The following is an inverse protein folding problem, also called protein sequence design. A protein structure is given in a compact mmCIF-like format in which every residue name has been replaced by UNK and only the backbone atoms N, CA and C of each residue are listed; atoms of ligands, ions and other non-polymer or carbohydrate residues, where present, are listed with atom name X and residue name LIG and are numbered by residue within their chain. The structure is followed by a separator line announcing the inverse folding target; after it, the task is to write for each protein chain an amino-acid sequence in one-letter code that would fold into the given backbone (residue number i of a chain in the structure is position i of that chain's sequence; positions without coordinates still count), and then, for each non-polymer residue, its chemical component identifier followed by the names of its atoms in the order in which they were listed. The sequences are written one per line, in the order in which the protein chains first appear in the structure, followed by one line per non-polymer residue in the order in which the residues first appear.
data_IF_983896572347
#
_entry.id   IF_983896572347
#
_cell.length_a   1.000
_cell.length_b   1.000
_cell.length_c   1.000
_cell.angle_alpha   90.00
_cell.angle_beta   90.00
_cell.angle_gamma   90.00
#
_symmetry.space_group_name_H-M   'P 1'
#
loop_
_entity.id
_entity.type
_entity.pdbx_description
1 polymer ?
#
# COMPACT_ATOMS: atom_id res chain seq x y z
N UNK A 1 81.29 -3.05 -35.80
CA UNK A 1 81.27 -2.36 -34.65
C UNK A 1 79.93 -1.74 -34.29
N UNK A 2 79.37 -2.57 -33.32
CA UNK A 2 79.14 -3.72 -32.63
C UNK A 2 77.57 -4.38 -32.61
N UNK A 3 77.45 -5.28 -32.85
CA UNK A 3 77.22 -6.45 -31.79
C UNK A 3 75.66 -6.56 -31.17
N UNK A 4 74.59 -7.38 -31.15
CA UNK A 4 73.85 -7.96 -30.86
C UNK A 4 72.82 -7.61 -29.96
N UNK A 5 71.65 -6.85 -29.81
CA UNK A 5 70.67 -7.52 -28.82
C UNK A 5 69.82 -8.33 -29.20
N UNK A 6 69.45 -9.90 -28.88
CA UNK A 6 68.74 -10.35 -29.31
C UNK A 6 67.48 -10.28 -27.90
N UNK A 7 66.52 -9.76 -28.86
CA UNK A 7 65.01 -9.51 -27.59
C UNK A 7 64.32 -11.10 -27.84
N UNK A 8 64.81 -12.13 -27.43
CA UNK A 8 63.95 -12.97 -27.21
C UNK A 8 62.31 -12.80 -27.47
N UNK A 9 61.49 -12.91 -28.70
CA UNK A 9 59.73 -13.42 -28.62
C UNK A 9 59.35 -14.47 -28.05
N UNK A 10 59.54 -14.35 -26.83
CA UNK A 10 58.77 -15.28 -26.06
C UNK A 10 57.10 -14.96 -26.28
N UNK A 11 56.59 -15.61 -27.26
CA UNK A 11 55.29 -15.97 -28.04
C UNK A 11 54.30 -15.99 -26.39
N UNK A 12 54.07 -15.30 -25.63
CA UNK A 12 52.83 -15.79 -24.70
C UNK A 12 51.68 -16.61 -25.41
N UNK A 13 51.11 -17.38 -25.45
CA UNK A 13 50.03 -18.10 -25.79
C UNK A 13 49.44 -17.28 -24.86
N UNK A 14 48.64 -16.09 -25.76
CA UNK A 14 47.35 -15.77 -24.85
C UNK A 14 46.29 -17.29 -24.81
N UNK A 15 46.22 -17.49 -23.70
CA UNK A 15 44.86 -18.10 -24.20
C UNK A 15 43.57 -17.15 -24.01
N UNK A 16 43.03 -17.68 -25.48
CA UNK A 16 41.67 -17.24 -25.42
C UNK A 16 40.95 -17.74 -24.25
N UNK A 17 40.86 -17.33 -23.04
CA UNK A 17 39.21 -17.35 -22.67
C UNK A 17 38.11 -17.14 -22.97
N UNK A 18 38.30 -17.66 -23.95
CA UNK A 18 36.56 -17.91 -24.35
C UNK A 18 35.72 -18.76 -23.05
N UNK A 19 34.82 -17.08 -22.42
CA UNK A 19 34.02 -17.39 -21.44
C UNK A 19 32.91 -18.18 -21.93
N UNK A 20 32.87 -19.42 -22.15
CA UNK A 20 31.74 -20.82 -22.16
C UNK A 20 31.00 -19.55 -21.06
N UNK A 21 29.78 -19.28 -21.91
CA UNK A 21 28.58 -19.12 -20.96
C UNK A 21 28.11 -20.48 -20.72
N UNK A 22 28.37 -20.71 -19.10
CA UNK A 22 27.65 -21.11 -18.82
C UNK A 22 25.86 -20.79 -18.86
N UNK A 23 25.27 -21.46 -19.86
CA UNK A 23 23.73 -21.59 -20.01
C UNK A 23 23.47 -21.81 -18.20
N UNK A 24 23.43 -20.78 -17.40
CA UNK A 24 22.12 -20.74 -16.24
C UNK A 24 20.98 -20.70 -16.93
N UNK A 25 20.41 -22.48 -16.83
CA UNK A 25 18.77 -22.50 -17.55
C UNK A 25 18.43 -21.97 -16.65
N UNK A 26 17.72 -20.51 -17.41
CA UNK A 26 16.37 -20.22 -17.02
C UNK A 26 15.73 -21.26 -17.30
N UNK A 27 15.06 -21.72 -15.51
CA UNK A 27 14.02 -22.53 -15.41
C UNK A 27 12.71 -21.83 -15.61
N UNK A 28 12.49 -22.30 -17.28
CA UNK A 28 11.32 -22.16 -18.11
C UNK A 28 10.35 -22.45 -16.50
N UNK A 29 8.95 -21.23 -16.51
CA UNK A 29 8.36 -21.55 -15.18
C UNK A 29 7.75 -22.78 -16.00
N UNK A 30 6.88 -22.77 -17.18
CA UNK A 30 6.54 -24.41 -17.86
C UNK A 30 7.58 -25.12 -18.04
N UNK A 31 7.21 -26.27 -17.75
CA UNK A 31 7.70 -27.31 -18.09
C UNK A 31 6.29 -28.25 -19.19
N UNK A 32 6.21 -28.08 -20.39
CA UNK A 32 5.14 -28.99 -21.26
C UNK A 32 5.15 -30.48 -20.77
N UNK A 33 6.70 -30.98 -19.81
CA UNK A 33 6.51 -32.70 -20.29
C UNK A 33 5.63 -32.64 -18.90
N UNK A 34 5.40 -31.65 -18.15
CA UNK A 34 4.61 -32.47 -17.05
C UNK A 34 2.93 -32.05 -16.94
N UNK A 35 2.66 -31.65 -18.11
CA UNK A 35 1.21 -31.52 -18.70
C UNK A 35 0.69 -32.65 -19.01
N UNK A 36 0.00 -33.23 -18.09
CA UNK A 36 -1.19 -34.36 -18.80
C UNK A 36 -2.60 -34.12 -18.02
N UNK A 37 -3.57 -34.15 -18.95
CA UNK A 37 -4.70 -33.72 -19.26
C UNK A 37 -5.44 -35.15 -18.46
N UNK A 38 -5.04 -36.06 -18.07
CA UNK A 38 -5.21 -37.17 -17.79
C UNK A 38 -5.28 -37.26 -16.58
N UNK A 39 -4.08 -36.74 -15.56
CA UNK A 39 -3.85 -36.89 -14.07
C UNK A 39 -4.77 -36.62 -13.31
N UNK A 40 -4.89 -37.48 -12.55
CA UNK A 40 -6.27 -37.04 -11.63
C UNK A 40 -6.12 -36.28 -10.41
N UNK A 41 -6.25 -35.16 -10.13
CA UNK A 41 -6.21 -33.99 -9.15
C UNK A 41 -7.37 -34.47 -7.84
N UNK A 42 -6.94 -34.25 -6.77
CA UNK A 42 -7.94 -34.06 -6.00
C UNK A 42 -9.06 -32.61 -6.18
N UNK A 43 -10.58 -32.80 -5.69
CA UNK A 43 -11.43 -31.72 -5.63
C UNK A 43 -10.96 -30.38 -4.70
N UNK A 44 -9.64 -30.76 -3.88
CA UNK A 44 -9.68 -29.83 -3.08
C UNK A 44 -9.06 -28.25 -3.38
N UNK A 45 -9.73 -27.28 -2.91
CA UNK A 45 -9.48 -25.96 -2.32
C UNK A 45 -8.41 -25.69 -1.80
N UNK A 46 -7.47 -25.59 -2.38
CA UNK A 46 -5.85 -24.98 -2.44
C UNK A 46 -5.14 -24.24 -3.00
N UNK A 47 -5.30 -23.31 -3.11
CA UNK A 47 -4.91 -22.48 -3.99
C UNK A 47 -3.37 -22.41 -4.37
N UNK A 48 -3.05 -22.10 -5.35
CA UNK A 48 -1.82 -21.88 -5.79
C UNK A 48 -1.07 -20.69 -6.57
N UNK A 49 -0.46 -19.89 -6.66
CA UNK A 49 0.09 -19.02 -7.28
C UNK A 49 0.99 -19.44 -8.31
N UNK A 50 0.71 -19.87 -9.12
CA UNK A 50 2.18 -20.48 -10.16
C UNK A 50 3.25 -19.32 -10.75
N UNK A 51 4.41 -19.82 -10.87
CA UNK A 51 5.40 -18.98 -11.73
C UNK A 51 5.39 -18.17 -12.70
N UNK A 52 3.75 -18.43 -13.40
CA UNK A 52 3.28 -17.99 -14.49
C UNK A 52 2.32 -16.97 -14.40
N UNK A 53 2.30 -16.73 -13.07
CA UNK A 53 1.50 -15.90 -12.51
C UNK A 53 -0.11 -16.25 -12.65
N UNK A 54 -0.67 -17.48 -13.00
CA UNK A 54 -1.78 -17.82 -12.64
C UNK A 54 -2.20 -18.70 -11.70
N UNK A 55 -3.67 -18.76 -11.19
CA UNK A 55 -4.01 -19.25 -9.96
C UNK A 55 -4.50 -20.58 -10.15
N UNK A 56 -3.88 -21.96 -9.72
CA UNK A 56 -4.43 -22.77 -10.01
C UNK A 56 -5.35 -23.21 -8.64
N UNK A 57 -6.26 -24.07 -8.40
CA UNK A 57 -7.23 -24.18 -7.30
C UNK A 57 -6.84 -25.34 -6.30
N UNK A 58 -5.28 -25.70 -7.03
CA UNK A 58 -4.05 -26.52 -6.19
C UNK A 58 -2.64 -27.07 -7.14
N UNK A 59 -2.21 -27.18 -6.08
CA UNK A 59 -0.72 -27.83 -6.27
C UNK A 59 -0.51 -29.08 -7.90
N UNK A 60 -1.42 -30.09 -7.43
CA UNK A 60 -1.41 -30.71 -8.61
C UNK A 60 -2.28 -30.00 -9.50
N UNK A 61 -2.99 -29.33 -9.66
CA UNK A 61 -3.59 -28.79 -11.15
C UNK A 61 -2.46 -27.94 -11.57
N UNK A 62 -1.75 -27.41 -10.66
CA UNK A 62 -0.76 -26.24 -11.45
C UNK A 62 0.23 -27.10 -12.24
N UNK A 63 0.69 -27.83 -11.80
CA UNK A 63 2.09 -29.44 -12.06
C UNK A 63 1.37 -29.78 -12.96
N UNK A 64 0.30 -30.63 -13.20
CA UNK A 64 -0.07 -31.47 -13.88
C UNK A 64 -1.23 -30.77 -15.21
N UNK A 65 -1.80 -29.32 -14.76
CA UNK A 65 -2.49 -29.23 -16.14
C UNK A 65 -1.54 -27.99 -16.67
N UNK A 66 -1.20 -27.15 -15.69
CA UNK A 66 -0.50 -26.03 -16.33
C UNK A 66 1.01 -26.20 -16.71
N UNK A 67 1.58 -27.42 -16.23
CA UNK A 67 3.18 -27.46 -16.34
C UNK A 67 4.26 -26.80 -15.75
N UNK A 68 3.68 -25.99 -14.44
CA UNK A 68 4.19 -25.13 -13.66
C UNK A 68 5.04 -26.05 -12.58
N UNK A 69 6.64 -25.41 -12.68
CA UNK A 69 7.74 -26.20 -12.18
C UNK A 69 7.82 -25.38 -10.59
N UNK A 70 7.05 -23.96 -10.27
CA UNK A 70 6.91 -23.60 -8.88
C UNK A 70 5.84 -22.75 -8.68
N UNK A 71 5.67 -22.38 -7.18
CA UNK A 71 4.46 -22.02 -6.88
C UNK A 71 4.67 -21.58 -5.62
N UNK A 72 3.73 -20.17 -5.04
CA UNK A 72 3.36 -19.98 -3.81
C UNK A 72 2.01 -20.49 -3.13
N UNK A 73 2.05 -20.65 -1.67
CA UNK A 73 0.41 -21.26 -1.39
C UNK A 73 -0.54 -19.95 -1.25
N UNK A 74 -1.65 -20.22 -1.63
CA UNK A 74 -2.47 -19.01 -1.49
C UNK A 74 -2.64 -18.57 -3.65
N UNK A 75 -3.61 -18.20 -3.43
CA UNK A 75 -4.25 -17.21 -4.71
C UNK A 75 -3.06 -16.20 -5.26
N UNK A 76 -2.95 -16.08 -6.24
CA UNK A 76 -1.58 -14.99 -7.18
C UNK A 76 -1.70 -13.88 -6.51
N UNK A 77 -0.82 -12.95 -5.47
CA UNK A 77 -0.90 -11.56 -5.29
C UNK A 77 -0.81 -11.23 -6.47
N UNK A 78 -2.00 -10.77 -7.44
CA UNK A 78 -2.32 -10.19 -8.40
C UNK A 78 -2.71 -8.26 -7.87
N UNK A 79 -2.79 -8.28 -6.41
CA UNK A 79 -3.05 -7.18 -6.04
C UNK A 79 -1.53 -6.33 -4.98
N UNK A 80 -0.34 -7.48 -5.38
CA UNK A 80 0.67 -7.21 -5.04
C UNK A 80 1.81 -6.34 -5.99
N UNK A 81 2.61 -5.89 -4.99
CA UNK A 81 3.72 -5.06 -5.07
C UNK A 81 5.00 -5.59 -5.67
N UNK A 82 4.85 -6.73 -6.97
CA UNK A 82 6.00 -7.33 -6.97
C UNK A 82 7.20 -6.52 -7.33
N UNK A 83 8.50 -7.16 -7.05
CA UNK A 83 9.68 -6.20 -7.06
C UNK A 83 9.91 -6.64 -8.62
N UNK A 84 10.13 -6.00 -9.56
CA UNK A 84 10.65 -5.65 -10.68
C UNK A 84 12.32 -5.32 -11.07
N UNK A 85 12.85 -5.56 -9.90
CA UNK A 85 14.50 -5.68 -10.24
C UNK A 85 15.00 -6.67 -10.99
N UNK A 86 14.46 -8.13 -11.25
CA UNK A 86 14.87 -8.76 -12.13
C UNK A 86 14.15 -8.59 -13.70
N UNK A 87 13.28 -7.82 -13.52
CA UNK A 87 12.40 -7.78 -15.21
C UNK A 87 13.32 -6.77 -16.03
N UNK A 88 13.69 -7.42 -17.49
CA UNK A 88 14.21 -6.60 -17.93
C UNK A 88 12.74 -6.33 -19.28
N UNK A 89 12.42 -4.96 -19.16
CA UNK A 89 11.63 -4.46 -19.84
C UNK A 89 11.77 -4.00 -21.30
N UNK A 90 13.05 -4.40 -21.44
CA UNK A 90 13.80 -3.86 -22.78
C UNK A 90 14.65 -2.74 -22.76
N UNK A 91 15.16 -2.25 -24.30
CA UNK A 91 16.58 -1.14 -24.26
C UNK A 91 15.31 0.02 -24.86
N UNK A 92 14.27 0.08 -24.68
CA UNK A 92 13.46 1.52 -25.17
C UNK A 92 13.43 2.11 -24.20
N UNK A 93 13.47 3.68 -24.16
CA UNK A 93 13.22 4.70 -23.37
C UNK A 93 11.14 5.04 -23.27
N UNK A 94 10.42 4.18 -23.07
CA UNK A 94 9.23 4.74 -23.28
C UNK A 94 8.92 4.57 -21.89
N UNK A 95 8.44 5.53 -21.18
CA UNK A 95 7.69 5.32 -19.60
C UNK A 95 6.77 4.31 -19.69
N UNK A 96 6.75 2.89 -18.77
CA UNK A 96 5.20 2.16 -18.86
C UNK A 96 4.93 2.50 -17.58
N UNK A 97 5.58 2.92 -16.81
CA UNK A 97 4.75 3.42 -15.04
C UNK A 97 6.00 3.81 -14.31
N UNK A 98 4.91 3.51 -13.04
CA UNK A 98 5.92 3.56 -12.00
C UNK A 98 5.74 2.10 -10.89
N UNK A 99 6.72 1.38 -11.46
CA UNK A 99 6.86 0.15 -10.33
C UNK A 99 8.23 0.25 -9.33
N UNK A 100 7.83 -1.46 -8.76
CA UNK A 100 8.96 -1.49 -7.25
C UNK A 100 10.03 -1.98 -7.83
N UNK A 101 11.04 -1.14 -7.26
CA UNK A 101 12.32 -1.82 -8.19
C UNK A 101 13.58 -2.04 -6.81
N UNK A 102 13.29 -3.16 -5.91
CA UNK A 102 14.41 -3.48 -4.99
C UNK A 102 13.63 -2.80 -3.40
N UNK A 103 12.75 -2.78 -3.09
CA UNK A 103 11.53 -2.11 -2.35
C UNK A 103 11.71 -0.82 -2.69
N UNK A 104 11.91 -0.01 -3.74
CA UNK A 104 11.73 1.62 -3.75
C UNK A 104 10.74 1.87 -5.18
N UNK A 105 9.61 2.67 -4.93
CA UNK A 105 9.42 2.80 -6.37
C UNK A 105 9.85 3.72 -7.08
N UNK A 106 9.95 4.06 -8.36
CA UNK A 106 10.61 3.85 -9.88
C UNK A 106 9.89 3.92 -10.66
N UNK A 107 10.22 4.75 -11.45
CA UNK A 107 9.81 4.97 -12.92
C UNK A 107 10.55 3.65 -13.95
N UNK A 108 9.68 3.21 -14.56
CA UNK A 108 10.29 2.15 -14.99
C UNK A 108 9.80 2.37 -16.60
N UNK A 109 10.82 1.90 -17.20
CA UNK A 109 10.82 2.31 -18.75
C UNK A 109 11.36 0.91 -19.75
N UNK A 110 10.53 0.79 -21.01
CA UNK A 110 10.93 0.13 -21.81
C UNK A 110 10.29 -0.53 -22.83
N UNK A 111 10.29 -1.58 -23.39
CA UNK A 111 9.55 -1.82 -24.81
C UNK A 111 8.26 -2.33 -25.09
N UNK A 112 7.53 -2.73 -23.72
CA UNK A 112 6.33 -3.43 -23.17
C UNK A 112 5.98 -4.08 -22.11
N UNK A 113 4.81 -4.05 -21.79
CA UNK A 113 4.59 -4.72 -19.82
C UNK A 113 4.76 -6.23 -19.89
N UNK A 114 4.89 -6.80 -21.43
CA UNK A 114 5.16 -8.20 -21.66
C UNK A 114 6.18 -8.64 -21.60
N UNK A 115 6.58 -9.53 -20.98
CA UNK A 115 8.46 -9.64 -20.77
C UNK A 115 7.91 -11.69 -20.59
N UNK A 116 8.65 -12.09 -21.26
CA UNK A 116 8.78 -14.05 -21.22
C UNK A 116 7.26 -14.68 -21.18
N UNK A 117 6.33 -14.02 -21.68
CA UNK A 117 5.25 -14.23 -21.91
C UNK A 117 4.04 -14.00 -20.86
N UNK A 118 4.87 -13.25 -19.29
CA UNK A 118 3.96 -12.40 -18.43
C UNK A 118 3.71 -10.91 -18.05
N UNK A 119 2.69 -10.57 -18.49
CA UNK A 119 1.90 -9.14 -18.76
C UNK A 119 2.19 -8.47 -17.10
N UNK A 120 2.84 -7.56 -17.02
CA UNK A 120 3.28 -6.72 -16.23
C UNK A 120 2.55 -5.60 -15.82
N UNK A 121 1.67 -5.51 -16.32
CA UNK A 121 0.99 -4.23 -16.68
C UNK A 121 0.32 -3.73 -15.13
N UNK A 122 -0.64 -4.66 -14.34
CA UNK A 122 -0.78 -4.36 -13.16
C UNK A 122 -0.01 -4.50 -12.00
N UNK A 123 1.81 -4.11 -12.74
CA UNK A 123 2.95 -3.70 -11.38
C UNK A 123 3.41 -2.88 -11.76
N UNK A 124 3.06 -1.80 -12.79
CA UNK A 124 2.90 -0.87 -13.26
C UNK A 124 1.75 0.55 -12.97
N UNK A 125 2.39 1.22 -11.84
CA UNK A 125 1.32 2.14 -11.68
C UNK A 125 1.47 3.71 -11.95
N UNK A 126 0.70 4.25 -11.91
CA UNK A 126 0.54 5.49 -12.49
C UNK A 126 1.18 6.97 -11.71
N UNK A 127 1.47 6.40 -10.67
CA UNK A 127 2.05 7.70 -9.65
C UNK A 127 3.00 6.88 -8.74
N UNK A 128 4.02 7.40 -8.38
CA UNK A 128 4.52 6.77 -6.80
C UNK A 128 3.93 6.58 -5.88
N UNK A 129 2.46 7.40 -5.63
CA UNK A 129 1.48 7.06 -4.39
C UNK A 129 0.93 6.29 -4.67
N UNK A 130 0.77 5.55 -5.25
CA UNK A 130 0.38 4.54 -5.45
C UNK A 130 1.09 3.12 -5.77
N UNK A 131 2.29 3.12 -6.15
CA UNK A 131 3.58 2.17 -5.97
C UNK A 131 3.62 2.34 -4.46
N UNK A 132 3.81 3.30 -3.91
CA UNK A 132 4.37 3.10 -1.93
C UNK A 132 2.88 2.72 -1.74
N UNK A 133 2.03 3.00 -2.15
CA UNK A 133 0.55 2.09 -1.27
C UNK A 133 0.40 0.65 -1.60
N UNK A 134 0.83 0.24 -2.84
CA UNK A 134 1.06 -1.03 -2.79
C UNK A 134 2.24 -1.70 -2.20
N UNK A 135 3.45 -0.74 -2.38
CA UNK A 135 4.70 -1.59 -1.31
C UNK A 135 4.28 -1.73 0.40
N UNK A 136 2.94 -1.02 0.74
CA UNK A 136 2.43 -1.04 2.08
C UNK A 136 1.46 -2.15 2.33
N UNK A 137 0.63 -2.45 1.34
CA UNK A 137 -0.36 -3.60 0.76
C UNK A 137 -0.15 -4.94 1.86
N UNK A 138 0.79 -4.71 2.46
CA UNK A 138 1.46 -6.23 3.65
C UNK A 138 1.33 -5.92 4.69
N UNK A 139 0.97 -4.48 5.28
CA UNK A 139 0.96 -3.99 6.64
C UNK A 139 0.48 -2.84 7.12
N UNK A 140 -0.70 -2.46 6.24
CA UNK A 140 -1.68 -1.31 6.54
C UNK A 140 -2.49 -2.21 7.22
N UNK A 141 -3.08 -2.41 8.63
CA UNK A 141 -4.73 -2.69 9.05
C UNK A 141 -5.18 -1.44 9.04
N UNK A 142 -5.98 -1.09 7.62
CA UNK A 142 -6.84 0.05 7.21
C UNK A 142 -7.81 0.37 8.10
N UNK A 143 -8.60 1.24 8.57
CA UNK A 143 -9.54 1.02 9.34
C UNK A 143 -10.06 2.68 10.40
N UNK A 144 -10.87 2.94 11.34
CA UNK A 144 -11.07 3.86 11.69
C UNK A 144 -9.91 4.41 12.68
N UNK A 145 -8.79 5.49 12.80
CA UNK A 145 -7.83 5.60 13.61
C UNK A 145 -8.02 6.65 15.10
N UNK A 146 -9.77 7.19 14.89
CA UNK A 146 -9.83 8.07 16.14
C UNK A 146 -10.48 7.25 17.04
N UNK A 147 -9.94 7.31 18.27
CA UNK A 147 -10.14 6.31 19.78
C UNK A 147 -12.19 7.47 19.92
N UNK A 148 -12.79 8.43 19.48
CA UNK A 148 -13.84 8.71 19.82
C UNK A 148 -15.10 8.31 18.55
N UNK A 149 -14.62 7.38 17.74
CA UNK A 149 -15.21 6.99 16.87
C UNK A 149 -16.06 6.24 16.77
N UNK A 150 -16.76 5.62 16.57
CA UNK A 150 -18.06 4.58 16.46
C UNK A 150 -17.45 3.20 16.27
N UNK A 151 -16.52 3.54 15.15
CA UNK A 151 -16.19 2.21 14.36
C UNK A 151 -14.57 2.19 14.81
N UNK A 152 -14.05 2.64 15.63
CA UNK A 152 -12.52 2.77 15.60
C UNK A 152 -11.64 1.14 16.09
N UNK A 153 -11.24 0.95 15.15
CA UNK A 153 -10.37 0.01 15.58
C UNK A 153 -9.29 -0.17 15.63
N UNK A 154 -8.72 -0.48 17.20
CA UNK A 154 -7.47 -0.57 17.11
C UNK A 154 -6.17 -1.18 16.85
N UNK A 155 -6.87 -2.13 15.67
CA UNK A 155 -5.68 -2.75 14.59
C UNK A 155 -5.44 -1.84 13.79
N UNK A 156 -6.14 -0.91 13.41
CA UNK A 156 -5.74 0.17 12.43
C UNK A 156 -4.93 0.75 12.65
N UNK A 157 -3.90 1.15 11.70
CA UNK A 157 -2.49 1.64 11.58
C UNK A 157 -2.52 3.21 10.49
N UNK A 158 -3.84 2.98 9.76
CA UNK A 158 -3.91 3.74 9.18
C UNK A 158 -5.42 4.77 8.51
N UNK A 159 -5.76 5.45 8.85
CA UNK A 159 -7.25 5.66 8.44
C UNK A 159 -7.75 5.55 7.32
N UNK A 160 -8.90 4.87 6.95
CA UNK A 160 -9.60 4.75 5.43
C UNK A 160 -10.60 5.73 5.04
N UNK A 161 -10.71 6.69 5.92
CA UNK A 161 -11.94 7.53 6.04
C UNK A 161 -13.42 7.02 6.57
N UNK A 162 -13.57 6.02 6.76
CA UNK A 162 -14.76 5.32 7.17
C UNK A 162 -15.50 5.60 8.46
N UNK A 163 -14.55 6.72 9.38
CA UNK A 163 -14.84 7.13 10.65
C UNK A 163 -16.80 7.02 10.98
N UNK A 164 -17.18 6.75 11.61
CA UNK A 164 -18.36 7.08 11.97
C UNK A 164 -18.54 7.80 13.37
N UNK A 165 -18.88 9.13 13.45
CA UNK A 165 -18.63 10.00 14.84
C UNK A 165 -19.71 10.19 15.36
N UNK A 166 -20.77 10.63 16.41
CA UNK A 166 -21.50 10.39 16.85
C UNK A 166 -22.20 12.19 16.75
N UNK A 167 -22.90 12.45 16.47
CA UNK A 167 -24.53 12.04 16.33
C UNK A 167 -25.13 11.12 15.64
N UNK A 168 -24.60 12.17 14.43
CA UNK A 168 -25.14 11.48 12.90
C UNK A 168 -24.53 10.40 12.23
N UNK A 169 -23.38 9.78 12.32
CA UNK A 169 -22.92 8.25 11.67
C UNK A 169 -22.73 6.95 12.46
N UNK A 170 -23.55 7.17 13.84
CA UNK A 170 -23.15 6.27 14.28
C UNK A 170 -24.76 5.62 14.79
N UNK A 171 -24.57 4.19 14.43
CA UNK A 171 -25.38 2.76 14.86
C UNK A 171 -25.91 2.65 15.78
N UNK A 172 -25.83 3.68 16.92
CA UNK A 172 -26.01 3.71 18.57
C UNK A 172 -27.49 3.72 18.79
N UNK A 173 -28.09 2.66 19.61
CA UNK A 173 -29.30 2.74 19.94
C UNK A 173 -30.11 3.83 20.70
N UNK A 174 -31.33 4.63 20.92
CA UNK A 174 -31.48 5.81 21.23
C UNK A 174 -31.27 6.05 22.75
N UNK A 175 -31.25 4.31 23.36
CA UNK A 175 -30.91 4.72 24.68
C UNK A 175 -29.49 4.70 25.18
N UNK A 176 -29.60 6.06 26.08
CA UNK A 176 -27.77 6.37 26.10
C UNK A 176 -27.49 7.56 25.47
N UNK A 177 -28.16 8.12 24.52
CA UNK A 177 -27.73 9.84 24.23
C UNK A 177 -28.97 10.68 25.26
N UNK A 178 -28.18 11.83 25.05
CA UNK A 178 -28.50 13.14 25.81
C UNK A 178 -27.51 14.10 26.05
N UNK A 179 -27.69 15.60 26.47
CA UNK A 179 -26.72 16.21 26.61
C UNK A 179 -25.57 16.33 27.65
N UNK A 180 -24.70 15.82 27.38
CA UNK A 180 -23.50 15.76 28.17
C UNK A 180 -22.75 16.83 29.12
N UNK A 181 -23.20 17.89 28.20
CA UNK A 181 -22.53 19.59 29.02
C UNK A 181 -23.48 19.94 30.29
N UNK A 182 -22.78 20.19 31.58
CA UNK A 182 -23.54 20.35 32.31
C UNK A 182 -24.11 21.95 32.54
N UNK A 183 -23.82 22.58 31.37
CA UNK A 183 -23.53 23.97 31.38
C UNK A 183 -25.55 24.40 30.50
N UNK A 184 -26.18 22.66 29.65
CA UNK A 184 -27.03 23.17 29.01
C UNK A 184 -28.03 23.05 29.94
N UNK A 185 -29.52 23.73 29.43
CA UNK A 185 -30.83 23.59 30.14
C UNK A 185 -31.30 22.05 29.92
N UNK A 186 -30.74 21.59 29.04
CA UNK A 186 -31.29 20.11 29.16
C UNK A 186 -30.02 18.76 29.34
N UNK A 187 -29.03 19.15 30.40
CA UNK A 187 -27.62 18.62 30.50
C UNK A 187 -28.60 17.12 31.45
N UNK A 188 -28.15 16.05 30.98
CA UNK A 188 -28.62 14.57 31.30
C UNK A 188 -27.46 13.71 32.12
N UNK A 189 -27.66 14.04 33.45
CA UNK A 189 -26.49 13.16 33.98
C UNK A 189 -26.36 11.46 33.77
N UNK A 190 -27.73 11.41 32.85
CA UNK A 190 -27.49 9.81 32.79
C UNK A 190 -26.81 9.65 31.40
N UNK A 191 -26.54 10.71 30.69
CA UNK A 191 -25.84 10.75 29.17
C UNK A 191 -24.69 9.62 29.10
N UNK A 192 -24.64 9.25 27.83
CA UNK A 192 -23.04 7.97 28.09
C UNK A 192 -22.58 8.42 26.65
N UNK A 193 -23.27 9.33 26.28
CA UNK A 193 -22.90 10.28 24.78
C UNK A 193 -23.07 11.12 24.74
N UNK A 194 -22.51 12.19 23.92
CA UNK A 194 -23.72 13.47 23.76
C UNK A 194 -24.34 13.34 22.14
N UNK A 195 -25.88 13.06 22.33
CA UNK A 195 -26.54 12.99 20.81
C UNK A 195 -26.65 14.25 19.99
N UNK A 196 -26.05 15.77 20.60
CA UNK A 196 -26.00 16.68 20.18
C UNK A 196 -27.60 17.13 20.45
N UNK A 197 -28.56 16.96 21.37
CA UNK A 197 -29.38 17.61 21.42
C UNK A 197 -29.03 18.32 22.77
N UNK A 198 -28.22 19.05 22.68
CA UNK A 198 -27.98 19.84 23.95
C UNK A 198 -28.54 21.30 23.12
N UNK A 199 -29.26 21.80 24.36
CA UNK A 199 -30.55 23.27 24.33
C UNK A 199 -29.12 24.23 25.32
N UNK A 200 -28.47 25.34 25.09
CA UNK A 200 -27.98 26.27 25.56
C UNK A 200 -28.90 27.30 26.16
N UNK A 201 -29.37 28.07 27.25
CA UNK A 201 -29.38 29.17 27.40
C UNK A 201 -29.13 30.17 27.25
N UNK A 202 -28.49 31.44 26.12
CA UNK A 202 -27.63 32.08 26.28
C UNK A 202 -27.93 33.02 27.47
N UNK A 203 -27.63 33.27 28.38
CA UNK A 203 -27.39 34.39 29.47
C UNK A 203 -26.38 35.78 28.68
N UNK A 204 -27.58 36.32 28.48
CA UNK A 204 -27.49 37.91 27.89
C UNK A 204 -25.11 38.17 27.79
N UNK A 205 -24.58 37.78 28.71
CA UNK A 205 -23.38 38.12 29.47
C UNK A 205 -22.70 36.93 29.18
N UNK A 206 -22.32 35.79 28.44
CA UNK A 206 -21.46 34.97 28.15
C UNK A 206 -20.05 35.59 28.58
N UNK A 207 -19.10 35.23 29.80
CA UNK A 207 -17.63 35.83 30.25
C UNK A 207 -16.51 35.82 29.09
N UNK A 208 -17.11 35.58 27.96
CA UNK A 208 -16.30 35.25 26.62
C UNK A 208 -16.69 36.37 25.87
N UNK A 209 -17.88 36.93 25.82
CA UNK A 209 -18.15 38.16 24.82
C UNK A 209 -17.77 39.18 25.32
N UNK A 210 -16.23 39.69 24.85
CA UNK A 210 -15.85 40.67 25.33
C UNK A 210 -16.48 41.85 24.65
N UNK A 211 -16.85 41.18 23.45
CA UNK A 211 -16.93 42.95 22.72
C UNK A 211 -18.51 43.48 23.03
N UNK A 212 -19.27 42.47 23.64
CA UNK A 212 -20.55 42.72 23.68
C UNK A 212 -21.81 42.37 22.72
N UNK A 213 -21.87 41.58 22.00
CA UNK A 213 -22.06 41.49 20.71
C UNK A 213 -22.97 40.37 20.62
N UNK A 214 -23.01 39.63 22.00
CA UNK A 214 -23.65 38.28 22.40
C UNK A 214 -23.40 37.10 21.79
N UNK A 215 -22.19 37.07 20.93
CA UNK A 215 -21.33 35.22 20.34
C UNK A 215 -20.40 35.80 20.75
N UNK A 216 -19.83 34.41 21.40
CA UNK A 216 -18.19 34.17 21.44
C UNK A 216 -17.45 33.75 19.93
N UNK A 217 -17.03 34.91 19.26
CA UNK A 217 -16.59 34.66 18.09
C UNK A 217 -14.75 35.00 18.11
N UNK A 218 -13.95 34.89 16.58
CA UNK A 218 -12.97 35.64 16.72
C UNK A 218 -13.15 36.76 17.03
N UNK A 219 -13.81 37.50 16.82
CA UNK A 219 -13.82 39.10 16.98
C UNK A 219 -13.65 39.43 18.73
N UNK A 220 -14.06 38.42 19.65
CA UNK A 220 -14.31 38.68 21.00
C UNK A 220 -12.33 38.20 21.17
N UNK A 221 -11.72 36.96 21.17
CA UNK A 221 -10.48 36.18 20.79
C UNK A 221 -9.39 38.30 20.81
N UNK A 222 -10.38 38.63 19.58
CA UNK A 222 -9.14 39.81 19.02
C UNK A 222 -9.40 41.12 19.50
N UNK A 223 -10.41 41.09 20.80
CA UNK A 223 -10.77 42.15 21.49
C UNK A 223 -9.35 41.77 22.10
N UNK A 224 -8.93 40.31 23.35
CA UNK A 224 -8.20 39.99 24.29
C UNK A 224 -6.75 39.93 23.42
N UNK A 225 -6.74 39.62 22.49
CA UNK A 225 -5.13 39.71 22.16
C UNK A 225 -4.90 41.13 21.38
N UNK A 226 -5.77 41.86 21.30
CA UNK A 226 -5.55 43.23 21.08
C UNK A 226 -4.66 44.35 22.10
N UNK A 227 -5.22 43.95 23.34
CA UNK A 227 -5.06 44.23 24.57
C UNK A 227 -3.63 43.42 25.19
N UNK A 228 -3.20 42.12 24.78
CA UNK A 228 -2.17 41.37 25.29
C UNK A 228 -1.06 42.37 25.36
N UNK A 229 -0.51 42.91 26.51
CA UNK A 229 0.54 43.00 27.17
C UNK A 229 0.66 44.94 26.89
N UNK A 230 -0.79 45.24 27.08
CA UNK A 230 -0.68 46.98 27.25
C UNK A 230 -0.43 46.86 28.84
N UNK A 231 -0.22 47.69 29.28
CA UNK A 231 0.40 47.94 30.99
C UNK A 231 -1.03 48.51 31.65
N UNK A 232 -1.71 47.84 32.39
CA UNK A 232 -2.98 47.66 33.46
C UNK A 232 -2.51 48.85 34.69
#
# INVERSE_FOLDING_TARGET
MDWVRLFSFSIRFAALFVCARADAQVSSCIDESLIDPTAFCTLEFAPVCGCDGLVYSNACIAQTQGGVTSWSEGECDMSGCMNLEEVDFGLCDLVLGVGNVGGVCTYVSGCGTVVGGVDYESHLFASIDECASCLLQGQDNLGCTYEFACNYDVTAQVDDGSCLFPPYACPLPAMGGGCSYQQASNFNPGAVYDDGSCEFEYDEVCAGDLNGDGLISVSDILVMLGLFGSVC
#
